data_IF_130071931368
#
_entry.id   IF_130071931368
#
_cell.length_a   1.000
_cell.length_b   1.000
_cell.length_c   1.000
_cell.angle_alpha   90.00
_cell.angle_beta   90.00
_cell.angle_gamma   90.00
#
_symmetry.space_group_name_H-M   'P 1'
#
loop_
_entity.id
_entity.type
_entity.pdbx_description
1 polymer ?
#
# COMPACT_ATOMS: atom_id res chain seq x y z
N UNK A 1 -5.53 -10.05 0.92
CA UNK A 1 -5.89 -10.95 1.10
C UNK A 1 -5.11 -11.75 2.22
N UNK A 2 -5.64 -12.92 3.04
CA UNK A 2 -5.49 -14.01 3.64
C UNK A 2 -5.53 -15.56 3.15
N UNK A 3 -5.26 -16.21 3.86
CA UNK A 3 -5.20 -17.41 3.66
C UNK A 3 -6.80 -18.41 3.37
N UNK A 4 -7.55 -17.70 4.23
CA UNK A 4 -9.07 -18.29 3.62
C UNK A 4 -9.48 -17.11 2.51
N UNK A 5 -9.16 -16.60 1.45
CA UNK A 5 -9.81 -15.58 0.55
C UNK A 5 -9.54 -14.10 1.22
N UNK A 6 -9.86 -12.97 0.35
CA UNK A 6 -10.01 -11.89 0.48
C UNK A 6 -10.75 -11.74 1.89
N UNK A 7 -10.45 -10.69 2.69
CA UNK A 7 -11.23 -10.31 3.54
C UNK A 7 -11.42 -8.84 3.90
N UNK A 8 -12.22 -8.03 4.37
CA UNK A 8 -12.17 -6.64 4.61
C UNK A 8 -10.73 -6.39 5.35
N UNK A 9 -10.35 -5.16 5.41
CA UNK A 9 -9.22 -4.54 6.56
C UNK A 9 -10.05 -4.34 7.80
N UNK A 10 -11.46 -3.83 7.82
CA UNK A 10 -12.22 -3.86 9.21
C UNK A 10 -12.35 -5.22 9.86
N UNK A 11 -12.43 -6.45 9.20
CA UNK A 11 -12.39 -7.37 9.24
C UNK A 11 -11.12 -8.55 9.88
N UNK A 12 -10.31 -7.79 10.14
CA UNK A 12 -8.50 -8.30 10.35
C UNK A 12 -8.61 -8.60 11.90
N UNK A 13 -8.24 -9.33 12.46
CA UNK A 13 -7.91 -9.17 13.78
C UNK A 13 -6.48 -9.53 13.92
N UNK A 14 -5.91 -9.11 15.52
CA UNK A 14 -4.52 -10.01 15.48
C UNK A 14 -4.90 -11.40 15.70
N UNK A 15 -3.62 -12.07 15.58
CA UNK A 15 -3.31 -13.47 15.14
C UNK A 15 -4.23 -14.09 13.69
N UNK A 16 -4.56 -13.39 12.48
CA UNK A 16 -4.89 -13.36 11.58
C UNK A 16 -3.55 -13.55 10.50
N UNK A 17 -3.49 -14.60 9.95
CA UNK A 17 -2.52 -15.08 8.67
C UNK A 17 -3.40 -14.26 7.75
N UNK A 18 -1.62 -13.40 7.53
CA UNK A 18 -1.95 -12.53 6.09
C UNK A 18 -1.55 -12.46 5.22
N UNK A 19 -1.67 -12.84 3.83
CA UNK A 19 -0.55 -13.26 2.22
C UNK A 19 0.38 -11.88 2.19
N UNK A 20 1.70 -12.00 2.13
CA UNK A 20 2.62 -10.71 2.50
C UNK A 20 3.03 -11.04 0.91
N UNK A 21 3.70 -10.23 0.22
CA UNK A 21 4.68 -10.18 -0.84
C UNK A 21 5.93 -10.81 -0.83
N UNK A 22 6.60 -9.98 0.14
CA UNK A 22 7.74 -10.45 0.19
C UNK A 22 8.18 -12.03 1.40
N UNK A 23 7.14 -12.63 2.03
CA UNK A 23 7.58 -13.51 2.96
C UNK A 23 6.58 -14.52 2.81
N UNK A 24 5.33 -14.12 1.88
CA UNK A 24 4.68 -14.89 1.44
C UNK A 24 3.39 -15.18 2.48
N UNK A 25 3.48 -14.78 3.85
CA UNK A 25 2.75 -15.18 4.93
C UNK A 25 3.37 -15.11 6.04
N UNK A 26 2.04 -13.72 6.89
CA UNK A 26 2.70 -13.10 7.84
C UNK A 26 1.68 -13.34 9.39
N UNK A 27 1.95 -13.25 10.36
CA UNK A 27 0.87 -13.07 11.31
C UNK A 27 0.60 -11.68 12.15
N UNK A 28 -0.56 -11.22 11.91
CA UNK A 28 -0.87 -9.87 12.38
C UNK A 28 -0.87 -9.59 13.70
N UNK A 29 0.14 -8.95 14.33
CA UNK A 29 0.14 -8.71 15.42
C UNK A 29 -0.85 -7.42 16.66
N UNK A 30 -1.51 -6.62 15.27
CA UNK A 30 -2.30 -5.46 15.88
C UNK A 30 -3.00 -4.79 14.74
N UNK A 31 -4.02 -4.43 14.65
CA UNK A 31 -5.16 -3.06 13.63
C UNK A 31 -5.46 -2.26 14.96
N UNK A 32 -4.95 -1.07 14.07
CA UNK A 32 -5.04 0.38 14.60
C UNK A 32 -6.44 1.16 13.65
N UNK A 33 -7.17 1.27 13.96
CA UNK A 33 -8.11 2.26 12.82
C UNK A 33 -8.35 3.61 13.27
N UNK A 34 -7.44 4.39 12.25
CA UNK A 34 -7.59 5.69 12.61
C UNK A 34 -8.74 7.03 11.37
N UNK A 35 -9.45 8.27 11.84
CA UNK A 35 -9.72 8.94 10.86
C UNK A 35 -8.34 10.04 10.71
N UNK A 36 -8.00 10.74 9.69
CA UNK A 36 -7.19 11.49 9.18
C UNK A 36 -8.15 11.93 8.32
N UNK A 37 -7.42 13.35 7.74
CA UNK A 37 -7.70 14.19 7.49
C UNK A 37 -6.42 14.80 6.82
N UNK A 38 -6.06 14.86 5.63
CA UNK A 38 -4.72 15.56 4.59
C UNK A 38 -4.43 15.28 2.93
N UNK A 39 -3.92 15.23 2.42
CA UNK A 39 -3.16 15.07 1.64
C UNK A 39 -3.64 13.45 1.04
N UNK A 40 -4.55 13.09 -0.04
CA UNK A 40 -4.74 11.99 -0.44
C UNK A 40 -4.06 11.60 -1.92
N UNK A 41 -4.22 10.09 -2.23
CA UNK A 41 -3.76 9.95 -3.75
C UNK A 41 -5.21 9.23 -4.06
N UNK A 42 -5.73 9.64 -5.14
CA UNK A 42 -6.65 9.10 -6.00
C UNK A 42 -6.21 8.15 -7.34
N UNK A 43 -5.97 7.02 -6.80
CA UNK A 43 -5.76 5.73 -8.45
C UNK A 43 -6.86 5.36 -9.07
N UNK A 44 -6.91 6.00 -10.14
CA UNK A 44 -7.82 4.87 -11.02
C UNK A 44 -8.03 3.46 -10.98
N UNK A 45 -8.70 2.35 -10.98
CA UNK A 45 -8.88 1.17 -11.63
C UNK A 45 -8.11 1.42 -12.93
N UNK A 46 -7.12 -0.11 -12.92
CA UNK A 46 -6.05 -0.50 -14.08
C UNK A 46 -5.34 0.87 -14.88
N UNK A 47 -4.53 1.90 -13.96
CA UNK A 47 -4.05 2.90 -14.48
C UNK A 47 -2.75 2.57 -14.16
N UNK A 48 -2.28 1.65 -12.78
CA UNK A 48 -0.97 1.23 -13.16
C UNK A 48 -0.52 0.13 -13.51
N UNK A 49 -1.13 -0.52 -14.58
CA UNK A 49 -0.93 -2.04 -15.16
C UNK A 49 -1.25 -2.81 -14.97
N UNK A 50 -1.34 -3.74 -15.51
CA UNK A 50 -1.90 -5.29 -15.50
C UNK A 50 -3.31 -5.08 -14.82
N UNK A 51 -4.02 -4.36 -14.99
CA UNK A 51 -5.63 -4.16 -14.35
C UNK A 51 -5.24 -3.83 -12.68
N UNK A 52 -4.23 -3.28 -12.37
CA UNK A 52 -4.14 -2.34 -11.10
C UNK A 52 -4.32 -1.19 -11.06
N UNK A 53 -5.13 -0.67 -9.94
CA UNK A 53 -6.08 -1.43 -9.22
C UNK A 53 -7.69 -2.18 -9.94
N UNK A 54 -7.93 -3.06 -8.88
CA UNK A 54 -8.89 -4.11 -9.72
C UNK A 54 -10.32 -2.86 -9.45
N UNK A 55 -9.83 -1.67 -8.47
CA UNK A 55 -11.61 -0.62 -8.31
C UNK A 55 -10.53 0.69 -8.09
N UNK A 56 -11.17 1.93 -8.35
CA UNK A 56 -10.68 2.68 -7.98
C UNK A 56 -10.26 2.93 -6.40
N UNK A 57 -9.11 3.20 -5.76
CA UNK A 57 -8.16 3.20 -4.17
C UNK A 57 -7.97 4.94 -4.21
N UNK A 58 -8.20 5.33 -2.87
CA UNK A 58 -7.93 6.21 -2.32
C UNK A 58 -6.73 5.74 -1.06
N UNK A 59 -5.24 6.33 -0.85
CA UNK A 59 -4.72 6.48 -0.24
C UNK A 59 -4.23 7.41 0.25
N UNK A 60 -3.61 7.55 1.75
CA UNK A 60 -2.83 8.64 2.08
C UNK A 60 -1.78 8.95 0.99
N UNK A 61 -1.49 10.50 0.76
CA UNK A 61 0.11 10.74 -0.26
C UNK A 61 1.41 10.06 0.15
N UNK A 62 1.21 9.98 1.59
CA UNK A 62 2.37 9.48 2.14
C UNK A 62 2.47 7.74 1.70
N UNK A 63 1.64 6.81 1.76
CA UNK A 63 1.32 5.40 1.99
C UNK A 63 2.26 5.08 1.31
N UNK A 64 3.63 4.24 1.39
CA UNK A 64 4.04 3.75 0.20
C UNK A 64 3.54 2.45 -0.57
N UNK A 65 4.09 2.19 -1.79
CA UNK A 65 3.66 1.32 -2.50
C UNK A 65 4.43 0.65 -3.81
N UNK A 66 4.49 -0.62 -3.85
CA UNK A 66 5.45 -1.00 -4.41
C UNK A 66 5.58 -1.12 -5.68
N UNK A 67 6.30 -0.44 -6.90
CA UNK A 67 6.25 -0.30 -8.55
C UNK A 67 7.13 -1.26 -8.35
N UNK A 68 6.98 -2.16 -9.67
CA UNK A 68 7.80 -3.20 -10.19
C UNK A 68 7.71 -3.54 -11.64
N UNK A 69 7.30 -2.36 -12.31
CA UNK A 69 7.19 -2.70 -13.57
C UNK A 69 7.90 -1.30 -14.40
N UNK A 70 7.93 -1.02 -15.58
CA UNK A 70 8.76 0.15 -16.44
C UNK A 70 8.87 1.40 -15.71
N UNK A 71 7.66 1.54 -14.32
CA UNK A 71 7.90 2.75 -13.83
C UNK A 71 8.89 2.70 -12.46
N UNK A 72 9.48 1.51 -11.83
CA UNK A 72 10.33 1.79 -11.39
C UNK A 72 11.80 1.76 -11.68
N UNK A 73 11.67 1.01 -13.01
CA UNK A 73 13.42 1.56 -13.56
C UNK A 73 13.03 2.91 -14.17
N UNK A 74 11.93 3.77 -14.76
CA UNK A 74 12.41 5.15 -15.66
C UNK A 74 12.24 6.10 -14.19
N UNK A 75 11.62 5.86 -13.22
CA UNK A 75 11.50 6.77 -11.69
C UNK A 75 12.54 6.46 -11.02
N UNK A 76 12.81 5.40 -11.09
CA UNK A 76 14.01 5.18 -9.83
C UNK A 76 15.24 4.28 -10.19
N UNK A 77 15.53 3.95 -11.32
CA UNK A 77 16.32 3.40 -11.22
C UNK A 77 16.55 1.98 -10.71
N UNK A 78 15.57 1.34 -10.39
CA UNK A 78 15.41 0.13 -9.78
C UNK A 78 14.69 -0.79 -10.51
N UNK A 79 14.53 -2.44 -10.58
CA UNK A 79 13.77 -3.32 -11.03
C UNK A 79 12.34 -3.12 -10.00
N UNK A 80 12.45 -3.02 -9.03
CA UNK A 80 11.40 -2.34 -7.85
C UNK A 80 11.36 -1.54 -6.51
N UNK A 81 10.59 -0.84 -6.52
CA UNK A 81 11.06 0.33 -5.54
C UNK A 81 9.68 0.44 -4.83
N UNK A 82 9.80 0.87 -3.03
CA UNK A 82 8.29 1.30 -2.57
C UNK A 82 8.82 2.91 -2.20
N UNK A 83 7.60 3.05 -3.06
CA UNK A 83 7.71 4.97 -3.20
C UNK A 83 6.12 5.61 -2.45
N UNK A 84 6.50 6.54 -1.80
CA UNK A 84 5.25 7.37 -1.51
C UNK A 84 4.05 7.57 -2.98
N UNK A 85 3.19 7.12 -2.66
CA UNK A 85 1.50 7.31 -3.68
C UNK A 85 1.60 8.84 -4.46
N UNK A 86 2.17 9.77 -3.64
CA UNK A 86 2.20 10.86 -4.10
C UNK A 86 3.20 11.31 -5.42
N UNK A 87 4.14 10.46 -4.83
CA UNK A 87 5.17 10.23 -6.60
C UNK A 87 4.63 9.58 -7.96
N UNK A 88 3.77 9.04 -7.42
CA UNK A 88 2.60 7.96 -8.85
C UNK A 88 1.81 9.26 -9.57
N UNK A 89 1.50 10.59 -8.85
CA UNK A 89 0.61 11.37 -9.27
C UNK A 89 1.57 11.89 -11.25
N UNK A 90 0.35 11.68 -11.96
CA UNK A 90 0.29 11.95 -13.49
C UNK A 90 -1.04 13.07 -13.46
N UNK A 91 -1.29 13.21 -12.99
CA UNK A 91 -2.47 14.48 -13.13
C UNK A 91 -3.44 14.15 -13.93
N UNK A 92 -3.81 12.76 -14.00
CA UNK A 92 -4.62 11.94 -15.34
C UNK A 92 -5.30 11.05 -14.40
N UNK A 93 -4.70 9.90 -14.19
CA UNK A 93 -5.32 8.68 -13.94
C UNK A 93 -4.94 8.34 -12.24
N UNK A 94 -3.79 9.37 -11.25
CA UNK A 94 -3.24 9.23 -10.63
C UNK A 94 -3.38 10.57 -10.14
N UNK A 95 -4.81 11.21 -8.95
CA UNK A 95 -4.45 12.17 -9.09
C UNK A 95 -4.38 12.69 -7.36
N UNK A 96 -3.71 13.97 -6.73
CA UNK A 96 -3.74 14.37 -5.59
C UNK A 96 -4.87 15.34 -4.85
N UNK A 97 -5.55 15.11 -3.73
CA UNK A 97 -6.22 15.79 -3.36
C UNK A 97 -5.64 16.18 -1.94
N UNK A 98 -5.32 17.33 -1.41
CA UNK A 98 -5.36 18.23 -0.33
C UNK A 98 -5.60 18.11 0.53
N UNK A 99 -7.15 17.63 1.14
CA UNK A 99 -8.11 17.65 2.61
C UNK A 99 -8.94 16.66 2.38
N UNK A 100 -8.71 15.44 1.95
CA UNK A 100 -9.42 14.39 2.11
C UNK A 100 -9.52 13.69 3.81
N UNK A 101 -10.69 13.63 4.02
CA UNK A 101 -10.74 13.13 5.43
C UNK A 101 -11.26 11.45 5.09
N UNK A 102 -10.42 10.46 5.56
CA UNK A 102 -9.99 9.15 5.23
C UNK A 102 -10.41 8.20 6.37
N UNK A 103 -10.29 7.12 6.80
CA UNK A 103 -10.64 6.39 7.36
C UNK A 103 -9.13 5.23 6.85
N UNK A 104 -8.16 4.96 7.37
CA UNK A 104 -7.16 4.07 7.45
C UNK A 104 -6.48 3.06 8.73
N UNK A 105 -6.34 1.71 8.13
CA UNK A 105 -5.85 0.83 9.08
C UNK A 105 -4.27 0.93 9.30
N UNK A 106 -4.00 0.96 10.40
CA UNK A 106 -2.43 0.97 10.58
C UNK A 106 -2.39 -1.06 10.76
N UNK A 107 -1.93 -1.37 10.13
CA UNK A 107 -1.66 -3.24 10.42
C UNK A 107 -0.23 -3.51 10.72
N UNK A 108 -0.12 -4.27 11.64
CA UNK A 108 1.60 -4.01 12.38
C UNK A 108 1.61 -5.54 12.31
N UNK A 109 2.88 -5.48 11.88
CA UNK A 109 3.22 -7.10 12.16
C UNK A 109 4.68 -7.20 12.74
N UNK A 110 5.17 -8.09 13.31
CA UNK A 110 6.75 -8.56 13.44
C UNK A 110 7.95 -7.81 13.27
N UNK A 111 7.81 -7.99 11.53
CA UNK A 111 8.52 -6.93 10.51
C UNK A 111 7.69 -6.21 9.89
N UNK A 112 7.82 -5.00 9.04
CA UNK A 112 7.13 -4.39 8.30
C UNK A 112 6.95 -5.67 6.50
N UNK A 113 5.70 -5.43 6.13
CA UNK A 113 5.66 -6.43 4.78
C UNK A 113 4.88 -5.58 3.85
N UNK A 114 4.97 -6.27 2.83
CA UNK A 114 4.21 -5.66 1.93
C UNK A 114 3.18 -6.54 1.55
N UNK A 115 1.75 -5.94 1.51
CA UNK A 115 0.53 -6.29 1.92
C UNK A 115 -0.11 -5.97 0.13
N UNK A 116 -0.88 -7.06 0.33
CA UNK A 116 -1.92 -6.94 -1.22
C UNK A 116 -2.71 -6.44 -0.78
N UNK A 117 -3.68 -5.18 -1.52
CA UNK A 117 -5.01 -4.23 -0.93
C UNK A 117 -5.78 -4.05 -2.61
N UNK A 118 -6.74 -4.49 -2.85
CA UNK A 118 -7.38 -3.90 -4.18
C UNK A 118 -6.59 -3.80 -5.43
N UNK A 119 -5.80 -5.07 -5.64
CA UNK A 119 -4.85 -5.05 -6.59
C UNK A 119 -3.59 -4.55 -6.42
N UNK A 120 -3.29 -3.66 -5.60
CA UNK A 120 -2.03 -3.01 -4.83
C UNK A 120 -1.01 -3.42 -4.46
N UNK A 121 0.24 -3.16 -3.96
CA UNK A 121 1.15 -3.76 -3.34
C UNK A 121 1.64 -2.25 -2.14
N UNK A 122 0.98 -2.28 -0.96
CA UNK A 122 1.02 -1.25 -0.11
C UNK A 122 2.04 -1.66 0.80
N UNK A 123 2.96 -0.80 1.72
CA UNK A 123 3.88 -1.29 2.50
C UNK A 123 2.93 -1.71 3.70
N UNK A 124 2.81 -2.00 4.76
CA UNK A 124 2.17 -2.50 5.97
C UNK A 124 2.56 -0.65 6.69
N UNK A 125 2.23 -1.10 7.83
CA UNK A 125 2.65 0.01 8.98
C UNK A 125 3.93 -0.38 9.75
N UNK A 126 4.87 0.83 9.09
CA UNK A 126 6.09 0.85 9.65
C UNK A 126 6.33 2.06 10.60
N UNK A 127 6.82 0.80 12.02
CA UNK A 127 6.81 1.72 13.18
C UNK A 127 7.97 2.94 12.64
N UNK A 128 8.26 4.33 13.66
CA UNK A 128 8.41 5.68 13.91
C UNK A 128 10.07 5.64 13.32
N UNK A 129 10.93 3.93 13.20
CA UNK A 129 11.95 3.91 12.67
C UNK A 129 12.43 3.03 11.79
N UNK A 130 11.23 3.23 10.78
CA UNK A 130 11.91 1.97 9.73
C UNK A 130 11.84 2.81 8.34
N UNK A 131 12.78 2.72 7.83
CA UNK A 131 12.97 3.71 6.34
C UNK A 131 13.94 3.04 5.73
N UNK A 132 14.25 2.98 3.95
CA UNK A 132 13.84 1.43 3.13
C UNK A 132 14.75 0.95 2.92
N UNK A 133 14.31 -0.53 2.94
CA UNK A 133 15.00 -1.48 1.72
C UNK A 133 15.13 -0.89 0.19
N UNK A 134 15.95 -0.12 -0.13
CA UNK A 134 16.13 0.13 -1.30
C UNK A 134 17.61 -1.46 -1.62
N UNK A 135 16.91 -2.44 -2.19
CA UNK A 135 17.45 -3.58 -2.59
C UNK A 135 18.31 -3.11 -3.66
N UNK A 136 19.96 -2.70 -3.56
CA UNK A 136 20.58 -2.66 -4.83
C UNK A 136 20.44 -3.80 -6.57
#
# INVERSE_FOLDING_TARGET
MTLDGELRVSELRPGTRVITRDTGMAVLRSVRRRRITGRAVRIKASSLGHNRPDRDATLPAGQPVLVRDWRAKALFGAQQALVPAARLVDGEFVTLHDNATMTVYDLTFDTPHVLYVDGLEVASFMGKNALPVTNR
#
